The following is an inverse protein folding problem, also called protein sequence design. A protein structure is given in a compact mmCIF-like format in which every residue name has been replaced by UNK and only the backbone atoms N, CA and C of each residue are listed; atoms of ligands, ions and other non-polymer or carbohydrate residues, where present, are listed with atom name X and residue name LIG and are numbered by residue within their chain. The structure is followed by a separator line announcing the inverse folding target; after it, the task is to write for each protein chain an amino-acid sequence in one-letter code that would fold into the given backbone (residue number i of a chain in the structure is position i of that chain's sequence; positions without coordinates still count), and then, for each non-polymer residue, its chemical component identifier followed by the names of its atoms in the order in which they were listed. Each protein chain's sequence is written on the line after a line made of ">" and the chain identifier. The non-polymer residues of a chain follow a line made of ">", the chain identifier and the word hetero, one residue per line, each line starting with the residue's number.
data_IF_122741543845
#
_entry.id   IF_122741543845
#
_cell.length_a   1.000
_cell.length_b   1.000
_cell.length_c   1.000
_cell.angle_alpha   90.00
_cell.angle_beta   90.00
_cell.angle_gamma   90.00
#
_symmetry.space_group_name_H-M   'P 1'
#
loop_
_entity.id
_entity.type
_entity.pdbx_description
1 polymer ?
#
# COMPACT_ATOMS: atom_id res chain seq x y z
N UNK A 1 -14.85 5.91 6.84
CA UNK A 1 -13.48 6.99 6.24
C UNK A 1 -14.35 8.68 7.33
N UNK A 2 -13.09 9.09 7.23
CA UNK A 2 -13.36 10.44 8.16
C UNK A 2 -14.58 11.54 7.57
N UNK A 3 -15.24 11.68 6.23
CA UNK A 3 -15.88 12.00 5.42
C UNK A 3 -17.11 11.96 6.16
N UNK A 4 -17.38 10.51 6.73
CA UNK A 4 -18.89 9.99 7.26
C UNK A 4 -18.95 11.16 8.71
N UNK A 5 -18.15 11.46 9.26
CA UNK A 5 -18.00 12.37 10.48
C UNK A 5 -18.31 13.94 10.51
N UNK A 6 -18.68 14.31 9.22
CA UNK A 6 -19.04 15.72 8.58
C UNK A 6 -20.67 15.68 8.55
N UNK A 7 -21.14 16.49 9.41
CA UNK A 7 -22.19 16.61 8.72
C UNK A 7 -22.76 18.00 7.74
N UNK A 8 -23.12 17.37 6.89
CA UNK A 8 -23.32 18.37 5.77
C UNK A 8 -24.77 19.01 5.35
N UNK A 9 -24.80 20.39 5.35
CA UNK A 9 -26.51 20.59 4.92
C UNK A 9 -26.19 21.58 3.71
N UNK A 10 -26.72 21.64 2.38
CA UNK A 10 -27.69 20.59 2.32
C UNK A 10 -27.12 19.42 2.15
N UNK A 11 -27.69 18.00 2.42
CA UNK A 11 -27.27 16.97 2.32
C UNK A 11 -26.73 16.42 1.04
N UNK A 12 -25.87 15.66 1.29
CA UNK A 12 -24.89 15.13 -0.08
C UNK A 12 -25.34 14.39 -0.86
N UNK A 13 -25.35 14.48 -2.97
CA UNK A 13 -26.33 13.72 -3.44
C UNK A 13 -26.43 12.04 -2.87
N UNK A 14 -27.34 11.36 -3.02
CA UNK A 14 -27.27 9.71 -2.60
C UNK A 14 -26.08 9.17 -2.97
N UNK A 15 -25.63 9.34 -4.81
CA UNK A 15 -24.55 8.56 -5.13
C UNK A 15 -23.33 8.79 -3.62
N UNK A 16 -22.88 10.13 -3.81
CA UNK A 16 -21.81 10.58 -2.80
C UNK A 16 -21.85 10.06 -1.34
N UNK A 17 -23.09 9.99 -1.10
CA UNK A 17 -23.77 8.75 0.74
C UNK A 17 -23.49 7.58 0.85
N UNK A 18 -23.83 7.29 -0.67
CA UNK A 18 -23.55 5.77 -0.55
C UNK A 18 -21.72 5.17 -0.71
N UNK A 19 -21.42 5.71 -1.55
CA UNK A 19 -20.08 5.95 -1.93
C UNK A 19 -18.79 5.81 -0.56
N UNK A 20 -19.29 6.81 0.30
CA UNK A 20 -18.47 7.08 1.28
C UNK A 20 -18.96 5.82 2.42
N UNK A 21 -19.79 5.46 2.78
CA UNK A 21 -19.94 4.31 3.67
C UNK A 21 -19.60 3.03 3.06
N UNK A 22 -19.04 2.77 1.69
CA UNK A 22 -18.71 1.95 0.86
C UNK A 22 -17.36 1.78 0.49
N UNK A 23 -16.20 2.43 1.14
CA UNK A 23 -14.60 2.55 0.91
C UNK A 23 -14.44 2.17 2.46
N UNK A 24 -14.24 1.27 2.59
CA UNK A 24 -13.54 0.93 4.13
C UNK A 24 -11.99 0.88 3.91
N UNK A 25 -11.07 1.49 4.87
CA UNK A 25 -9.84 1.31 5.29
C UNK A 25 -9.04 0.18 4.88
N UNK A 26 -7.94 -0.29 4.21
CA UNK A 26 -7.25 -1.36 4.92
C UNK A 26 -6.54 -1.28 6.36
N UNK A 27 -6.08 -2.70 6.62
CA UNK A 27 -5.56 -3.13 7.75
C UNK A 27 -4.61 -3.26 8.14
N UNK A 28 -3.85 -2.27 8.75
CA UNK A 28 -2.16 -2.64 9.20
C UNK A 28 -1.55 -2.36 10.29
N UNK A 29 -0.72 -3.30 10.55
CA UNK A 29 -0.07 -2.34 11.93
C UNK A 29 1.97 -2.71 11.19
N UNK A 30 2.35 -1.95 12.01
CA UNK A 30 3.63 -1.40 11.22
C UNK A 30 4.71 -1.64 12.36
N UNK A 31 5.17 -2.30 12.70
CA UNK A 31 6.35 -2.74 13.92
C UNK A 31 7.87 -2.66 13.16
N UNK A 32 8.75 -1.88 14.25
CA UNK A 32 9.67 -1.66 13.81
C UNK A 32 10.54 -2.41 14.82
N UNK A 33 11.83 -3.43 14.95
CA UNK A 33 12.30 -3.93 15.66
C UNK A 33 13.77 -3.51 15.69
N UNK A 34 14.81 -3.21 17.14
CA UNK A 34 15.85 -2.12 17.12
C UNK A 34 16.88 -3.64 17.64
N UNK A 35 18.15 -3.38 16.67
CA UNK A 35 19.18 -4.38 17.49
C UNK A 35 20.57 -3.71 17.60
N UNK A 36 21.13 -4.36 18.26
CA UNK A 36 22.60 -3.72 18.75
C UNK A 36 23.27 -3.25 16.96
N UNK A 37 23.55 -5.01 16.33
CA UNK A 37 24.10 -4.50 15.43
C UNK A 37 23.21 -4.87 13.96
N UNK A 38 23.49 -4.28 13.08
CA UNK A 38 22.50 -5.11 11.44
C UNK A 38 23.48 -6.02 11.31
N UNK A 39 23.39 -7.30 11.81
CA UNK A 39 23.92 -8.88 12.08
C UNK A 39 23.27 -9.22 10.71
N UNK A 40 22.25 -9.24 10.25
CA UNK A 40 21.62 -9.35 8.88
C UNK A 40 22.84 -9.58 7.65
N UNK A 41 23.07 -7.78 7.60
CA UNK A 41 24.09 -7.53 6.67
C UNK A 41 25.17 -8.48 6.59
N UNK A 42 26.10 -8.44 7.83
CA UNK A 42 27.34 -9.23 8.03
C UNK A 42 26.80 -10.53 7.25
N UNK A 43 25.67 -11.37 7.89
CA UNK A 43 25.75 -12.67 7.28
C UNK A 43 24.97 -12.54 5.52
N UNK A 44 25.39 -11.51 4.94
CA UNK A 44 25.04 -11.22 3.53
C UNK A 44 23.18 -11.22 2.91
N UNK A 45 22.44 -10.75 3.78
CA UNK A 45 21.05 -10.27 3.78
C UNK A 45 20.52 -8.83 3.71
N UNK A 46 19.92 -8.12 3.23
CA UNK A 46 19.76 -6.85 2.57
C UNK A 46 18.58 -6.25 3.88
N UNK A 47 18.21 -7.30 4.14
CA UNK A 47 17.71 -7.01 4.97
C UNK A 47 16.01 -6.66 4.82
N UNK A 48 16.04 -7.00 3.09
CA UNK A 48 14.02 -7.38 2.86
C UNK A 48 14.16 -8.57 2.72
N UNK A 49 12.62 -9.35 3.20
CA UNK A 49 12.23 -10.48 3.55
C UNK A 49 10.27 -10.12 3.38
N UNK A 50 10.32 -11.52 2.15
CA UNK A 50 9.34 -11.45 1.83
C UNK A 50 8.53 -12.82 2.40
N UNK A 51 7.68 -13.15 3.41
CA UNK A 51 7.78 -14.47 4.45
C UNK A 51 6.40 -14.33 4.19
N UNK A 52 5.69 -15.51 3.17
CA UNK A 52 5.00 -16.61 3.25
C UNK A 52 4.47 -17.54 4.39
N UNK A 53 3.56 -17.33 5.50
CA UNK A 53 3.26 -18.35 6.04
C UNK A 53 1.80 -18.20 6.99
N UNK A 54 1.29 -19.23 7.65
CA UNK A 54 -0.02 -18.78 8.09
C UNK A 54 0.16 -17.77 9.50
N UNK A 55 -0.38 -17.80 10.30
CA UNK A 55 -0.44 -17.08 11.74
C UNK A 55 0.64 -17.02 12.44
N UNK A 56 1.65 -18.22 12.99
CA UNK A 56 2.85 -18.02 13.28
C UNK A 56 3.90 -17.36 12.72
N UNK A 57 3.15 -16.54 11.22
CA UNK A 57 4.08 -15.68 10.75
C UNK A 57 3.58 -14.35 10.14
N UNK A 58 3.64 -13.82 11.46
CA UNK A 58 2.50 -12.53 10.98
C UNK A 58 3.30 -11.52 10.16
N UNK A 59 3.97 -11.55 9.80
CA UNK A 59 5.16 -10.47 9.04
C UNK A 59 5.16 -10.82 7.14
N UNK A 60 3.78 -9.95 6.34
CA UNK A 60 4.39 -10.17 4.74
C UNK A 60 5.74 -9.63 4.30
N UNK A 61 6.04 -8.39 4.43
CA UNK A 61 7.13 -8.01 4.01
C UNK A 61 7.72 -7.19 4.84
N UNK A 62 9.05 -7.70 5.32
CA UNK A 62 9.93 -6.74 5.87
C UNK A 62 11.25 -5.98 5.66
N UNK A 63 11.72 -4.81 5.95
CA UNK A 63 12.93 -4.26 5.06
C UNK A 63 13.72 -3.54 5.96
N UNK A 64 15.25 -3.26 5.97
CA UNK A 64 15.98 -2.43 6.62
C UNK A 64 15.46 -1.41 7.00
N UNK A 65 15.34 -0.72 8.04
CA UNK A 65 14.79 0.64 8.72
C UNK A 65 16.32 1.30 9.14
N UNK A 66 17.54 0.60 9.16
CA UNK A 66 18.99 1.07 9.94
C UNK A 66 19.05 2.06 9.27
N UNK A 67 19.36 3.92 10.06
CA UNK A 67 19.46 4.79 9.42
C UNK A 67 20.71 5.26 8.64
N UNK A 68 21.00 5.69 7.82
CA UNK A 68 21.98 5.34 6.72
C UNK A 68 23.30 6.21 7.28
N UNK A 69 23.66 6.62 8.51
CA UNK A 69 24.57 6.83 8.64
C UNK A 69 25.27 5.34 9.57
N UNK A 70 24.56 4.38 9.37
CA UNK A 70 24.45 2.74 10.03
C UNK A 70 23.94 2.92 11.18
N UNK A 71 23.82 3.79 11.88
CA UNK A 71 23.16 4.19 13.52
C UNK A 71 21.73 3.15 13.59
N UNK A 72 21.13 3.10 15.27
CA UNK A 72 19.71 2.26 14.98
C UNK A 72 19.69 1.35 14.05
N UNK A 73 20.50 0.04 13.82
CA UNK A 73 20.07 -1.20 13.30
C UNK A 73 18.35 -1.83 13.52
N UNK A 74 17.70 -1.56 12.51
CA UNK A 74 16.37 -2.41 12.47
C UNK A 74 15.50 -2.63 11.40
N UNK A 75 14.68 -3.19 11.95
CA UNK A 75 14.24 -3.94 10.67
C UNK A 75 12.52 -3.35 11.12
N UNK A 76 11.68 -3.03 9.29
CA UNK A 76 10.96 -2.43 9.65
C UNK A 76 10.01 -3.66 9.28
N UNK A 77 8.46 -4.22 9.92
CA UNK A 77 7.74 -5.36 9.28
C UNK A 77 6.13 -4.89 9.26
N UNK A 78 5.62 -5.20 8.11
CA UNK A 78 4.06 -5.17 8.15
C UNK A 78 3.51 -6.36 8.67
N UNK A 79 2.78 -6.02 9.44
CA UNK A 79 1.56 -7.40 9.50
C UNK A 79 0.28 -6.55 8.91
N UNK A 80 -0.26 -7.46 7.74
CA UNK A 80 -1.22 -7.03 6.70
C UNK A 80 -2.80 -7.59 7.20
N UNK A 81 -3.46 -6.97 6.97
CA UNK A 81 -4.75 -7.85 6.15
C UNK A 81 -5.30 -8.36 7.35
N UNK A 82 -6.40 -9.43 7.41
CA UNK A 82 -6.63 -10.89 8.24
C UNK A 82 -5.80 -10.97 9.56
N UNK A 83 -4.12 -10.77 9.17
CA UNK A 83 -3.36 -10.89 10.19
C UNK A 83 -3.10 -9.86 10.70
N UNK A 84 -3.32 -8.82 11.08
CA UNK A 84 -3.37 -7.21 11.38
C UNK A 84 -4.46 -7.44 12.68
N UNK A 85 -5.74 -8.08 11.75
CA UNK A 85 -6.93 -7.79 13.23
C UNK A 85 -6.73 -9.24 13.94
N UNK A 86 -5.96 -10.39 13.84
CA UNK A 86 -6.04 -10.93 14.59
C UNK A 86 -4.46 -10.71 15.88
N UNK A 87 -3.90 -9.98 14.92
CA UNK A 87 -2.84 -9.68 16.25
C UNK A 87 -3.12 -8.77 16.65
N UNK A 88 -4.30 -7.83 16.48
CA UNK A 88 -4.91 -6.94 17.34
C UNK A 88 -5.69 -7.48 18.73
N UNK A 89 -5.47 -8.25 19.27
CA UNK A 89 -6.06 -9.14 20.63
C UNK A 89 -5.20 -9.39 21.72
N UNK A 90 -3.67 -9.35 21.37
CA UNK A 90 -2.07 -9.43 21.57
C UNK A 90 -2.32 -8.17 22.34
N UNK A 91 -0.96 -8.64 23.06
CA UNK A 91 -0.42 -7.44 24.06
C UNK A 91 0.95 -7.18 23.33
N UNK A 92 1.45 -5.88 23.49
CA UNK A 92 2.46 -5.53 22.53
C UNK A 92 4.01 -6.34 22.82
N UNK A 93 3.98 -6.87 24.32
CA UNK A 93 5.02 -7.41 24.03
C UNK A 93 4.95 -9.11 23.56
N UNK A 94 3.77 -9.47 23.07
CA UNK A 94 2.94 -10.94 22.46
C UNK A 94 3.33 -10.74 21.01
N UNK A 95 3.22 -9.36 20.32
CA UNK A 95 3.05 -8.85 18.84
C UNK A 95 4.70 -9.24 18.67
N UNK A 96 5.31 -8.50 19.71
CA UNK A 96 7.31 -8.26 19.29
C UNK A 96 7.69 -9.65 19.35
N UNK A 97 7.23 -10.71 20.31
CA UNK A 97 7.70 -12.07 20.40
C UNK A 97 7.48 -12.83 19.20
N UNK A 98 6.33 -12.82 19.00
CA UNK A 98 5.90 -13.44 17.17
C UNK A 98 6.44 -12.75 16.32
N UNK A 99 6.43 -11.53 16.20
CA UNK A 99 7.74 -10.98 14.99
C UNK A 99 8.96 -11.26 14.74
N UNK A 100 9.47 -11.35 16.19
CA UNK A 100 10.95 -11.46 15.85
C UNK A 100 10.82 -12.72 15.93
N UNK A 101 10.31 -14.00 16.57
CA UNK A 101 10.16 -15.85 15.62
C UNK A 101 10.20 -15.57 14.56
N UNK A 102 9.13 -14.98 13.66
CA UNK A 102 8.86 -15.18 12.60
C UNK A 102 10.14 -14.56 11.45
N UNK A 103 10.66 -13.86 12.24
CA UNK A 103 12.15 -13.48 11.64
C UNK A 103 13.15 -14.48 12.07
N UNK A 104 13.52 -14.83 12.80
CA UNK A 104 14.38 -15.83 13.73
C UNK A 104 14.39 -17.02 12.49
N UNK A 105 12.37 -17.28 12.69
CA UNK A 105 12.47 -18.81 11.32
C UNK A 105 12.59 -18.64 9.95
N UNK A 106 12.13 -17.49 9.54
CA UNK A 106 12.29 -17.40 8.36
C UNK A 106 13.63 -17.23 7.29
N UNK A 107 14.67 -16.49 8.68
CA UNK A 107 16.40 -15.97 8.34
C UNK A 107 16.99 -17.37 8.48
N UNK A 108 16.68 -18.16 9.63
CA UNK A 108 17.55 -19.22 10.37
C UNK A 108 18.09 -18.37 11.49
N UNK A 109 18.57 -17.24 11.53
CA UNK A 109 19.36 -16.29 12.81
C UNK A 109 18.59 -15.98 13.72
N UNK A 110 18.84 -16.52 14.76
CA UNK A 110 18.74 -16.48 15.86
C UNK A 110 18.92 -15.52 17.05
N UNK A 111 19.57 -14.41 16.05
CA UNK A 111 19.61 -13.14 16.37
C UNK A 111 18.26 -12.23 16.71
N UNK A 112 17.83 -12.55 15.48
CA UNK A 112 16.41 -11.70 15.12
C UNK A 112 15.66 -11.72 16.72
N UNK A 113 16.11 -13.07 17.78
CA UNK A 113 15.35 -12.89 18.61
C UNK A 113 15.58 -12.27 19.92
N UNK A 114 16.53 -11.25 19.89
CA UNK A 114 17.27 -10.32 20.54
C UNK A 114 17.03 -8.76 20.38
N UNK A 115 15.93 -8.65 20.03
CA UNK A 115 15.60 -6.87 19.80
C UNK A 115 15.86 -6.40 20.89
N UNK A 116 16.79 -5.28 21.20
CA UNK A 116 16.61 -4.32 21.94
C UNK A 116 15.54 -3.03 22.11
N UNK A 117 15.07 -2.72 21.11
CA UNK A 117 13.97 -2.09 21.50
C UNK A 117 12.56 -2.69 20.07
N UNK A 118 11.68 -1.86 20.48
CA UNK A 118 10.58 -2.04 19.88
C UNK A 118 9.11 -1.33 19.90
N UNK A 119 8.98 -0.71 18.65
CA UNK A 119 8.22 0.10 18.24
C UNK A 119 7.12 -0.42 17.50
N UNK A 120 5.30 0.67 17.44
CA UNK A 120 4.56 -0.27 16.86
C UNK A 120 3.67 0.44 16.45
N UNK A 121 2.78 0.81 15.24
CA UNK A 121 1.83 1.34 14.67
C UNK A 121 0.30 0.67 14.37
N UNK A 122 -0.61 0.59 15.13
CA UNK A 122 -1.81 -0.16 14.36
C UNK A 122 -2.41 1.00 13.90
N UNK A 123 -2.63 1.14 13.19
CA UNK A 123 -3.76 2.12 11.90
C UNK A 123 -5.03 2.12 12.15
N UNK A 124 -5.87 0.89 12.53
CA UNK A 124 -7.06 0.92 12.61
C UNK A 124 -7.39 1.11 13.98
N UNK A 125 -7.04 1.81 14.53
CA UNK A 125 -7.47 2.03 15.91
C UNK A 125 -7.39 3.83 15.25
N UNK A 126 -6.45 4.01 14.74
CA UNK A 126 -6.70 5.88 14.68
C UNK A 126 -8.07 6.26 13.78
N UNK A 127 -8.83 6.83 14.79
CA UNK A 127 -9.95 7.45 14.72
C UNK A 127 -10.14 8.29 13.50
N UNK A 128 -8.57 9.07 13.00
CA UNK A 128 -9.02 10.22 11.80
C UNK A 128 -8.53 9.49 10.66
N UNK A 129 -7.71 8.11 10.89
CA UNK A 129 -7.32 8.03 9.45
C UNK A 129 -8.19 6.58 8.73
N UNK A 130 -8.75 5.61 10.24
CA UNK A 130 -9.63 4.33 10.09
C UNK A 130 -9.08 2.98 9.38
N UNK A 131 -7.29 2.72 9.36
CA UNK A 131 -6.80 2.43 9.20
C UNK A 131 -5.87 2.65 7.51
N UNK A 132 -4.96 1.83 7.06
CA UNK A 132 -4.13 2.48 6.03
C UNK A 132 -3.66 1.52 4.58
N UNK A 133 -2.68 1.46 4.20
CA UNK A 133 -2.74 2.68 3.84
C UNK A 133 -3.77 3.58 2.88
N UNK A 134 -4.83 2.96 2.17
CA UNK A 134 -5.87 3.37 1.47
C UNK A 134 -6.87 3.07 1.88
N UNK A 135 -8.08 3.76 1.06
CA UNK A 135 -9.25 2.87 0.75
C UNK A 135 -9.57 1.74 0.07
N UNK A 136 -9.97 0.62 0.21
CA UNK A 136 -9.92 -0.34 -0.58
C UNK A 136 -11.64 -0.13 -1.08
N UNK A 137 -11.44 -0.89 -2.52
CA UNK A 137 -13.05 -0.82 -3.42
C UNK A 137 -13.41 -2.07 -3.32
N UNK A 138 -14.36 -2.65 -3.10
CA UNK A 138 -14.95 -4.06 -3.22
C UNK A 138 -15.85 -4.32 -4.46
N UNK A 139 -15.77 -5.38 -4.62
CA UNK A 139 -17.05 -5.48 -5.91
C UNK A 139 -17.64 -4.59 -6.09
N UNK A 140 -17.81 -4.35 -7.16
CA UNK A 140 -18.51 -3.20 -8.14
C UNK A 140 -18.95 -2.20 -7.48
N UNK A 141 -17.92 -1.41 -6.56
CA UNK A 141 -17.73 -0.33 -5.92
C UNK A 141 -17.46 0.96 -7.10
N UNK A 142 -16.30 0.34 -7.84
CA UNK A 142 -15.61 1.49 -8.84
C UNK A 142 -16.72 1.51 -9.70
N UNK A 143 -17.17 0.82 -10.52
CA UNK A 143 -18.18 1.19 -11.36
C UNK A 143 -19.65 1.55 -11.38
N UNK A 144 -19.90 1.34 -9.79
CA UNK A 144 -21.35 1.79 -10.02
C UNK A 144 -21.10 3.48 -9.28
N UNK A 145 -19.92 3.80 -8.26
CA UNK A 145 -19.77 5.09 -7.56
C UNK A 145 -18.56 5.64 -8.15
N UNK A 146 -17.25 4.88 -9.01
CA UNK A 146 -16.02 5.92 -8.77
C UNK A 146 -16.57 7.34 -10.12
N UNK A 147 -17.17 7.56 -10.68
CA UNK A 147 -17.10 9.18 -11.47
C UNK A 147 -18.22 9.96 -10.02
N UNK A 148 -18.24 9.33 -8.95
CA UNK A 148 -18.52 10.42 -8.02
C UNK A 148 -17.13 10.87 -6.91
N UNK A 149 -16.41 10.20 -7.27
CA UNK A 149 -15.01 10.16 -6.74
C UNK A 149 -14.19 11.01 -6.10
N UNK A 150 -14.20 12.01 -7.35
CA UNK A 150 -13.54 13.43 -7.11
C UNK A 150 -14.29 14.48 -7.74
N UNK A 151 -15.99 14.03 -7.81
CA UNK A 151 -16.32 14.91 -8.74
C UNK A 151 -16.90 15.78 -7.64
N UNK A 152 -17.00 17.56 -7.69
CA UNK A 152 -17.44 18.70 -6.88
C UNK A 152 -18.59 18.48 -6.77
N UNK A 153 -19.09 19.19 -5.73
CA UNK A 153 -20.41 19.02 -4.51
C UNK A 153 -20.70 20.73 -4.79
N UNK A 154 -21.74 21.63 -5.70
CA UNK A 154 -21.46 23.01 -5.14
C UNK A 154 -20.11 23.57 -5.08
N UNK A 155 -19.71 24.26 -3.91
CA UNK A 155 -18.54 24.77 -3.68
C UNK A 155 -17.68 23.79 -2.78
N UNK A 156 -17.77 22.08 -2.73
CA UNK A 156 -17.01 21.50 -2.38
C UNK A 156 -16.00 20.58 -3.47
N UNK A 157 -15.11 20.30 -2.93
CA UNK A 157 -13.92 19.89 -3.98
C UNK A 157 -13.39 18.79 -3.03
N UNK A 158 -12.77 18.12 -3.41
CA UNK A 158 -12.35 16.80 -2.74
C UNK A 158 -10.76 16.26 -2.99
N UNK A 159 -10.03 16.36 -2.46
CA UNK A 159 -8.51 15.80 -2.21
C UNK A 159 -8.34 14.52 -1.70
N UNK A 160 -7.19 14.50 -1.31
CA UNK A 160 -6.78 12.86 -0.56
C UNK A 160 -6.41 12.18 -1.56
N UNK A 161 -5.70 11.28 -1.31
CA UNK A 161 -4.72 10.55 -2.11
C UNK A 161 -6.08 9.52 -2.83
N UNK A 162 -6.94 9.04 -2.15
CA UNK A 162 -7.90 8.46 -2.94
C UNK A 162 -8.90 9.03 -4.33
N UNK A 163 -8.52 10.57 -4.32
CA UNK A 163 -9.02 10.48 -5.66
C UNK A 163 -7.80 11.41 -6.65
N UNK A 164 -6.80 10.70 -5.97
CA UNK A 164 -5.95 11.13 -7.46
C UNK A 164 -5.55 9.79 -8.69
N UNK A 165 -4.86 9.99 -9.99
CA UNK A 165 -5.43 9.38 -11.23
C UNK A 165 -3.33 8.60 -11.02
N UNK A 166 -2.53 9.21 -10.33
CA UNK A 166 -0.94 8.54 -10.38
C UNK A 166 -0.99 8.43 -9.16
N UNK A 167 -0.59 6.95 -8.70
CA UNK A 167 0.11 6.40 -7.30
C UNK A 167 -0.79 6.93 -6.41
N UNK A 168 -2.60 6.50 -6.71
CA UNK A 168 -3.58 6.77 -5.57
C UNK A 168 -3.44 5.76 -4.09
N UNK A 169 -3.44 6.16 -2.91
CA UNK A 169 -2.99 5.62 -1.56
C UNK A 169 -1.60 5.57 -1.02
N UNK A 170 -0.86 6.75 -2.26
CA UNK A 170 0.81 6.77 -1.70
C UNK A 170 0.81 8.70 -1.47
N UNK A 171 1.53 9.18 -1.35
CA UNK A 171 2.00 10.59 -0.65
C UNK A 171 1.97 11.29 -2.10
N UNK A 172 2.26 10.49 -2.78
CA UNK A 172 2.48 11.46 -4.41
C UNK A 172 1.04 11.65 -5.07
N UNK A 173 0.24 10.35 -4.66
CA UNK A 173 -1.49 10.83 -4.90
C UNK A 173 -1.86 11.89 -3.98
N UNK A 174 -1.28 11.81 -2.72
CA UNK A 174 -1.90 13.10 -1.58
C UNK A 174 -1.60 14.37 -2.59
N UNK A 175 -0.35 14.60 -2.80
CA UNK A 175 0.25 15.74 -3.45
C UNK A 175 -1.05 16.16 -4.89
N UNK A 176 -0.74 15.03 -5.87
CA UNK A 176 -1.29 15.22 -6.92
C UNK A 176 -2.48 15.78 -6.22
N UNK A 177 -3.65 15.20 -5.82
CA UNK A 177 -5.35 14.92 -5.45
C UNK A 177 -5.20 16.56 -5.26
N UNK A 178 -3.99 16.96 -3.73
CA UNK A 178 -4.43 18.44 -3.38
C UNK A 178 -4.19 19.09 -4.20
N UNK A 179 -3.19 19.09 -5.00
CA UNK A 179 -3.05 20.55 -6.18
C UNK A 179 -4.20 20.40 -6.93
N UNK A 180 -4.43 19.51 -7.53
CA UNK A 180 -5.40 19.60 -8.67
C UNK A 180 -6.95 19.95 -7.96
N UNK A 181 -7.39 20.02 -6.00
CA UNK A 181 -8.19 20.36 -6.30
C UNK A 181 -8.28 22.07 -5.76
N UNK A 182 -7.35 22.07 -5.41
CA UNK A 182 -6.72 23.54 -5.80
C UNK A 182 -6.76 24.72 -6.66
N UNK A 183 -6.36 23.70 -8.10
CA UNK A 183 -6.67 24.35 -9.32
C UNK A 183 -8.36 24.43 -9.49
N UNK A 184 -8.80 23.49 -9.40
CA UNK A 184 -10.57 23.42 -10.04
C UNK A 184 -11.15 25.16 -8.76
N UNK A 185 -10.78 24.79 -7.74
CA UNK A 185 -11.09 26.55 -7.21
C UNK A 185 -10.78 27.58 -7.36
N UNK A 186 -9.13 27.34 -8.01
CA UNK A 186 -8.78 28.88 -8.91
C UNK A 186 -9.01 29.31 -9.97
N UNK A 187 -9.67 27.67 -10.98
CA UNK A 187 -10.60 28.01 -12.10
C UNK A 187 -11.77 28.25 -11.62
N UNK A 188 -12.29 28.29 -11.20
CA UNK A 188 -13.53 28.55 -10.61
C UNK A 188 -13.57 30.22 -10.23
N UNK A 189 -12.97 30.79 -9.48
CA UNK A 189 -11.95 32.37 -9.39
C UNK A 189 -12.07 33.12 -10.71
N UNK A 190 -12.08 32.04 -11.66
CA UNK A 190 -11.39 32.95 -12.71
C UNK A 190 -9.78 33.36 -12.48
N UNK A 191 -8.87 32.90 -11.91
CA UNK A 191 -7.52 32.65 -11.94
C UNK A 191 -6.73 32.08 -12.84
N UNK A 192 -7.28 31.06 -12.74
CA UNK A 192 -6.81 29.82 -14.10
C UNK A 192 -7.52 29.50 -15.22
N UNK A 193 -7.24 28.60 -16.30
CA UNK A 193 -7.85 28.16 -17.56
C UNK A 193 -8.34 26.80 -17.22
N UNK A 194 -9.02 25.68 -18.01
CA UNK A 194 -9.66 24.89 -17.27
C UNK A 194 -8.50 23.83 -17.20
N UNK A 195 -7.87 23.97 -18.59
CA UNK A 195 -6.77 23.42 -18.90
C UNK A 195 -5.32 23.23 -18.02
N UNK A 196 -5.17 24.06 -17.33
CA UNK A 196 -4.29 24.32 -15.70
C UNK A 196 -5.12 23.57 -14.87
N UNK A 197 -5.75 22.91 -14.70
CA UNK A 197 -6.51 22.14 -13.47
C UNK A 197 -5.52 20.79 -13.28
N UNK A 198 -5.51 19.95 -14.34
CA UNK A 198 -5.06 18.99 -14.29
C UNK A 198 -3.58 19.32 -15.27
N UNK A 199 -2.43 19.33 -14.39
CA UNK A 199 -0.79 19.60 -15.16
C UNK A 199 -0.04 18.06 -14.56
N UNK A 200 0.74 18.32 -15.84
CA UNK A 200 1.76 16.28 -16.18
C UNK A 200 3.10 17.39 -14.96
N UNK A 201 3.41 16.64 -13.61
CA UNK A 201 4.74 16.87 -13.27
C UNK A 201 5.96 16.65 -13.78
N UNK A 202 7.03 17.33 -14.12
CA UNK A 202 8.37 17.12 -14.49
C UNK A 202 8.94 16.15 -13.94
N UNK A 203 9.71 15.30 -14.37
CA UNK A 203 10.49 14.03 -13.94
C UNK A 203 11.30 14.65 -13.15
N UNK A 204 11.78 13.66 -12.02
CA UNK A 204 12.92 14.04 -11.05
C UNK A 204 14.33 13.85 -11.33
N UNK A 205 15.14 15.02 -10.95
CA UNK A 205 16.17 14.31 -11.95
C UNK A 205 16.94 13.88 -10.57
N UNK A 206 16.84 13.86 -9.12
CA UNK A 206 17.61 12.76 -8.49
C UNK A 206 17.24 12.08 -8.05
N UNK A 207 15.72 11.46 -8.59
CA UNK A 207 14.95 10.31 -9.05
C UNK A 207 14.38 9.91 -10.23
N UNK A 208 15.51 9.63 -10.98
CA UNK A 208 15.44 9.35 -12.09
C UNK A 208 15.04 7.67 -12.35
N UNK A 209 13.31 7.83 -12.85
CA UNK A 209 12.86 6.64 -13.52
C UNK A 209 13.10 6.17 -14.44
N UNK A 210 13.53 4.60 -14.46
CA UNK A 210 14.19 3.15 -15.43
C UNK A 210 13.05 2.90 -15.85
N UNK A 211 12.95 2.45 -17.16
CA UNK A 211 12.03 1.78 -18.03
C UNK A 211 11.96 0.42 -17.30
N UNK A 212 10.41 -0.19 -17.23
CA UNK A 212 10.20 -1.44 -17.12
C UNK A 212 10.36 -2.00 -18.03
N UNK A 213 11.93 -3.13 -18.50
CA UNK A 213 11.89 -3.94 -19.71
C UNK A 213 11.98 -5.54 -19.49
N UNK A 214 10.98 -5.96 -20.59
CA UNK A 214 10.59 -7.24 -20.21
C UNK A 214 11.66 -8.15 -21.60
N UNK A 215 11.91 -9.39 -20.75
CA UNK A 215 12.89 -10.43 -21.63
C UNK A 215 12.03 -10.86 -22.84
N UNK A 216 12.66 -11.36 -23.87
CA UNK A 216 11.76 -12.49 -24.47
C UNK A 216 11.06 -13.51 -23.54
N UNK A 217 11.62 -14.37 -22.67
CA UNK A 217 11.21 -15.52 -22.37
C UNK A 217 10.01 -14.92 -21.68
N UNK A 218 10.00 -13.81 -20.63
CA UNK A 218 8.99 -13.41 -19.89
C UNK A 218 7.68 -12.76 -20.73
N UNK A 219 7.81 -12.38 -22.31
CA UNK A 219 7.11 -11.93 -22.83
C UNK A 219 5.99 -13.03 -23.78
N UNK A 220 7.01 -14.35 -23.90
CA UNK A 220 6.38 -14.82 -24.81
C UNK A 220 6.07 -16.53 -24.04
N UNK A 221 7.04 -16.87 -23.26
CA UNK A 221 6.99 -18.17 -22.24
C UNK A 221 5.12 -18.14 -22.13
N UNK A 222 4.45 -19.30 -22.17
CA UNK A 222 3.12 -19.30 -22.43
C UNK A 222 3.01 -19.80 -21.39
N UNK A 223 1.63 -19.16 -21.16
CA UNK A 223 0.48 -19.28 -19.83
C UNK A 223 0.53 -21.39 -19.55
N UNK A 224 0.61 -22.01 -18.44
CA UNK A 224 0.04 -23.09 -18.23
C UNK A 224 -1.09 -23.76 -19.07
N UNK A 225 -2.30 -23.06 -19.83
CA UNK A 225 -3.38 -23.99 -20.49
C UNK A 225 -3.14 -23.67 -21.52
N UNK A 226 -1.61 -22.37 -22.19
CA UNK A 226 -0.92 -22.42 -23.39
C UNK A 226 -0.37 -23.23 -23.68
N UNK A 227 1.05 -23.76 -22.71
CA UNK A 227 1.64 -24.57 -22.67
C UNK A 227 0.88 -25.94 -23.48
N UNK A 228 -0.09 -26.61 -22.10
CA UNK A 228 -0.93 -27.67 -22.52
C UNK A 228 -1.68 -27.88 -24.01
N UNK A 229 -2.22 -26.76 -24.41
CA UNK A 229 -2.19 -26.38 -25.83
C UNK A 229 -1.54 -26.72 -26.81
N UNK A 230 -0.32 -26.11 -27.03
CA UNK A 230 0.86 -26.32 -27.77
C UNK A 230 1.08 -27.84 -27.30
N UNK A 231 1.56 -28.21 -26.29
CA UNK A 231 2.05 -29.69 -26.28
C UNK A 231 0.60 -30.76 -27.00
N UNK A 232 -0.47 -30.18 -26.67
CA UNK A 232 -1.76 -31.47 -27.28
C UNK A 232 -1.59 -30.80 -29.15
N UNK A 233 -1.60 -30.09 -29.65
CA UNK A 233 -1.19 -29.96 -31.04
C UNK A 233 -0.23 -30.71 -31.52
N UNK A 234 0.90 -30.13 -30.88
CA UNK A 234 2.35 -30.85 -31.46
C UNK A 234 2.66 -32.27 -31.60
N UNK A 235 1.63 -33.11 -30.45
CA UNK A 235 1.80 -34.54 -30.02
C UNK A 235 0.82 -34.94 -30.98
N UNK A 236 -0.65 -34.38 -31.24
CA UNK A 236 -1.59 -34.81 -32.35
C UNK A 236 -1.00 -34.79 -33.97
N UNK A 237 -0.50 -33.33 -34.29
CA UNK A 237 0.49 -33.91 -35.51
C UNK A 237 1.77 -34.82 -35.52
N UNK A 238 2.29 -34.65 -34.54
CA UNK A 238 3.64 -36.04 -34.67
C UNK A 238 2.72 -37.15 -34.83
N UNK A 239 1.32 -37.26 -34.15
CA UNK A 239 1.28 -38.95 -34.32
C UNK A 239 0.22 -38.98 -36.00
N UNK A 240 0.35 -38.32 -36.70
CA UNK A 240 -0.30 -38.16 -38.23
C UNK A 240 0.81 -38.04 -39.28
#
# INVERSE_FOLDING_TARGET
>A
MLQMKIHFKPSLPPLRNQLMQRMPMGSVMKVILYYKTAFWRENGLCGSMLIEGGDEHPLFLALDDTKPDGTYPAIIGFILADKCRRMGSLSPEERKEKVARSLAEATGYQEFLKPIHYEEKNWMEEQYSGGCYTAMYPPGLFTRYGKVLRAPIGRLHFAGTETAVKWSGYMDGAIEAGERAAREILHRMGKITRDQIWLEEPESEDVVSKPFVTSFKEKYTPSVPGFIKIVLVSTAIGAA
#
